data_IF_266532444390
#
_entry.id   IF_266532444390
#
_cell.length_a   1.000
_cell.length_b   1.000
_cell.length_c   1.000
_cell.angle_alpha   90.00
_cell.angle_beta   90.00
_cell.angle_gamma   90.00
#
_symmetry.space_group_name_H-M   'P 1'
#
loop_
_entity.id
_entity.type
_entity.pdbx_description
1 polymer ?
#
# COMPACT_ATOMS: atom_id res chain seq x y z
N UNK A 1 26.02 18.42 -4.27
CA UNK A 1 25.40 17.14 -4.53
C UNK A 1 24.33 16.87 -5.21
N UNK A 2 23.96 16.02 -5.84
CA UNK A 2 22.71 15.66 -6.88
C UNK A 2 21.68 15.22 -5.70
N UNK A 3 20.87 16.22 -5.48
CA UNK A 3 19.85 14.74 -4.71
C UNK A 3 18.97 14.00 -4.85
N UNK A 4 18.34 13.09 -4.62
CA UNK A 4 17.60 11.84 -5.46
C UNK A 4 15.95 12.07 -5.86
N UNK A 5 15.47 11.56 -6.81
CA UNK A 5 14.37 11.72 -7.15
C UNK A 5 13.36 11.13 -6.87
N UNK A 6 13.85 9.75 -5.96
CA UNK A 6 12.97 8.41 -6.02
C UNK A 6 13.92 7.49 -4.73
N UNK A 7 13.47 7.46 -3.71
CA UNK A 7 14.10 6.28 -2.47
C UNK A 7 13.23 5.54 -2.34
N UNK A 8 13.89 4.20 -2.47
CA UNK A 8 12.69 3.36 -2.03
C UNK A 8 13.71 2.33 -1.33
N UNK A 9 12.84 1.84 -0.24
CA UNK A 9 13.52 1.40 1.14
C UNK A 9 12.35 0.40 1.30
N UNK A 10 12.87 -0.98 0.91
CA UNK A 10 11.99 -2.12 1.27
C UNK A 10 12.40 -3.05 2.47
N UNK A 11 11.67 -3.52 3.12
CA UNK A 11 12.20 -4.24 4.48
C UNK A 11 12.91 -4.02 5.89
N UNK A 12 13.62 -2.57 5.70
CA UNK A 12 14.49 -1.35 6.44
C UNK A 12 13.75 -1.59 7.70
N UNK A 13 12.93 -0.74 7.67
CA UNK A 13 11.94 0.01 8.85
C UNK A 13 11.16 -1.24 9.78
N UNK A 14 11.53 -2.29 9.10
CA UNK A 14 9.97 -3.44 9.71
C UNK A 14 10.80 -4.13 11.01
N UNK A 15 12.01 -3.96 11.73
CA UNK A 15 12.50 -4.43 12.58
C UNK A 15 12.66 -2.54 13.79
N UNK A 16 11.94 -1.38 13.37
CA UNK A 16 12.17 -0.56 13.88
C UNK A 16 11.47 -0.11 14.80
N UNK A 17 11.53 0.47 16.34
CA UNK A 17 10.22 0.68 16.83
C UNK A 17 9.52 1.38 16.30
N UNK A 18 7.91 1.93 16.49
CA UNK A 18 6.92 2.81 15.58
C UNK A 18 7.37 4.29 15.69
N UNK A 19 7.99 4.39 16.72
CA UNK A 19 8.83 6.12 17.37
C UNK A 19 9.57 6.16 16.55
N UNK A 20 10.62 5.16 15.99
CA UNK A 20 11.70 5.37 15.09
C UNK A 20 11.28 5.54 13.60
N UNK A 21 10.88 5.40 12.87
CA UNK A 21 10.02 5.38 11.86
C UNK A 21 9.81 7.01 11.43
N UNK A 22 9.21 7.72 11.83
CA UNK A 22 9.40 9.30 11.30
C UNK A 22 10.29 9.73 11.55
N UNK A 23 11.22 9.93 12.59
CA UNK A 23 12.72 10.17 12.64
C UNK A 23 13.64 9.21 11.11
N UNK A 24 13.88 8.56 10.85
CA UNK A 24 13.92 8.09 9.91
C UNK A 24 13.72 8.00 8.34
N UNK A 25 12.06 8.94 8.07
CA UNK A 25 11.94 8.85 7.33
C UNK A 25 12.09 10.32 6.81
N UNK A 26 12.77 11.23 7.97
CA UNK A 26 12.96 12.40 8.01
C UNK A 26 14.66 12.12 7.57
N UNK A 27 15.32 11.35 8.28
CA UNK A 27 16.86 11.30 7.59
C UNK A 27 16.78 11.18 6.17
N UNK A 28 16.21 10.32 5.76
CA UNK A 28 15.93 9.75 4.20
C UNK A 28 15.17 10.97 3.25
N UNK A 29 14.07 11.86 3.93
CA UNK A 29 14.09 13.00 3.59
C UNK A 29 15.02 14.10 2.88
N UNK A 30 16.13 14.06 3.58
CA UNK A 30 17.31 15.42 3.14
C UNK A 30 18.25 14.98 1.95
N UNK A 31 18.04 13.45 1.95
CA UNK A 31 18.35 13.25 0.49
C UNK A 31 17.93 13.06 -0.92
N UNK A 32 17.10 13.81 -0.82
CA UNK A 32 15.24 14.20 -1.75
C UNK A 32 15.51 15.39 -2.57
N UNK A 33 15.48 15.49 -3.40
CA UNK A 33 14.50 17.07 -3.89
C UNK A 33 13.37 17.20 -3.88
N UNK A 34 12.87 18.60 -3.85
CA UNK A 34 11.47 18.90 -3.48
C UNK A 34 10.43 18.78 -4.76
N UNK A 35 9.63 18.06 -4.30
CA UNK A 35 9.01 17.18 -4.99
C UNK A 35 9.30 15.51 -5.56
N UNK A 36 10.46 15.09 -4.95
CA UNK A 36 11.02 13.71 -4.97
C UNK A 36 10.04 12.80 -4.32
N UNK A 37 10.44 11.27 -4.47
CA UNK A 37 9.34 10.78 -3.60
C UNK A 37 10.03 9.40 -3.10
N UNK A 38 9.72 9.28 -1.80
CA UNK A 38 10.06 8.36 -0.61
C UNK A 38 9.10 7.20 -0.94
N UNK A 39 9.30 6.04 -0.70
CA UNK A 39 8.94 4.94 -0.85
C UNK A 39 9.66 3.86 0.11
N UNK A 40 8.54 3.64 1.38
CA UNK A 40 8.67 2.51 2.54
C UNK A 40 8.00 1.61 2.59
N UNK A 41 8.14 0.80 2.19
CA UNK A 41 7.26 -0.69 2.53
C UNK A 41 8.06 -2.29 2.54
N UNK A 42 7.18 -3.30 2.39
CA UNK A 42 8.03 -4.59 3.23
C UNK A 42 6.97 -5.65 1.91
N UNK A 43 8.20 -6.27 1.67
CA UNK A 43 7.61 -7.50 1.00
C UNK A 43 7.67 -8.71 1.59
N UNK A 44 6.64 -9.37 0.85
CA UNK A 44 6.88 -10.63 1.75
C UNK A 44 8.26 -11.35 1.13
N UNK A 45 8.73 -12.76 1.56
CA UNK A 45 10.08 -13.66 1.07
C UNK A 45 10.39 -13.74 0.00
N UNK A 46 9.03 -14.07 -0.75
CA UNK A 46 9.22 -14.68 -2.34
C UNK A 46 8.90 -13.29 -3.20
N UNK A 47 9.12 -11.92 -2.42
CA UNK A 47 8.79 -10.63 -3.88
C UNK A 47 7.47 -10.93 -4.07
N UNK A 48 6.69 -11.83 -4.13
CA UNK A 48 5.19 -12.06 -4.73
C UNK A 48 4.17 -10.89 -4.49
N UNK A 49 4.24 -10.33 -2.85
CA UNK A 49 3.29 -9.28 -2.50
C UNK A 49 4.23 -8.28 -1.69
N UNK A 50 4.02 -6.71 -2.02
CA UNK A 50 4.05 -6.00 -1.57
C UNK A 50 3.21 -5.19 -0.78
N UNK A 51 3.50 -4.41 -0.05
CA UNK A 51 3.01 -3.21 0.23
C UNK A 51 3.66 -2.07 1.07
N UNK A 52 3.50 -0.92 0.32
CA UNK A 52 4.18 0.29 0.65
C UNK A 52 3.68 1.49 0.30
N UNK A 53 4.31 2.73 1.54
CA UNK A 53 3.67 3.73 1.42
C UNK A 53 4.08 4.74 0.50
N UNK A 54 3.89 5.34 0.09
CA UNK A 54 4.42 6.62 -0.82
C UNK A 54 4.41 7.93 -0.27
N UNK A 55 5.32 8.58 -0.33
CA UNK A 55 5.85 9.66 0.25
C UNK A 55 5.97 10.82 -0.38
N UNK A 56 6.32 11.99 -0.78
CA UNK A 56 6.03 12.81 -1.67
C UNK A 56 7.03 14.47 -0.89
N UNK A 57 8.10 14.80 -1.40
CA UNK A 57 8.88 15.59 -0.45
C UNK A 57 8.34 17.24 -1.29
N UNK A 58 7.49 17.82 -0.31
CA UNK A 58 7.03 19.32 0.07
C UNK A 58 8.04 20.58 -0.59
N UNK A 59 7.55 21.21 -0.60
CA UNK A 59 8.34 22.95 -0.74
C UNK A 59 8.76 23.15 0.67
N UNK A 60 8.07 22.90 1.74
CA UNK A 60 8.16 23.31 2.89
C UNK A 60 9.51 22.20 3.23
N UNK A 61 9.97 21.27 2.51
CA UNK A 61 11.36 20.39 2.90
C UNK A 61 10.35 19.03 3.71
N UNK A 62 9.08 19.21 4.28
CA UNK A 62 8.58 18.09 4.77
C UNK A 62 8.00 16.87 4.01
N UNK A 63 8.03 15.41 4.38
CA UNK A 63 7.45 14.12 3.80
C UNK A 63 5.51 14.56 3.93
N UNK A 64 4.81 14.90 2.98
CA UNK A 64 3.63 14.40 2.78
C UNK A 64 3.10 13.02 2.36
N UNK A 65 2.57 12.07 3.04
CA UNK A 65 1.82 10.72 2.51
C UNK A 65 1.15 11.10 1.47
N UNK A 66 1.31 10.18 0.36
CA UNK A 66 -0.02 10.22 -0.85
C UNK A 66 -0.16 8.95 -1.24
N UNK A 67 0.12 7.98 -0.42
CA UNK A 67 -1.06 6.53 -1.00
C UNK A 67 -0.10 5.32 -0.22
N UNK A 68 -1.25 4.43 0.31
CA UNK A 68 -0.54 3.09 0.41
C UNK A 68 -1.05 2.37 -0.45
N UNK A 69 -0.04 1.39 -0.98
CA UNK A 69 0.00 0.51 -2.17
C UNK A 69 -0.09 -1.14 -1.38
N UNK A 70 -0.92 -1.39 -1.81
CA UNK A 70 -0.87 -3.04 -1.96
C UNK A 70 -0.20 -3.78 -3.53
N UNK A 71 0.17 -4.78 -3.43
CA UNK A 71 1.28 -4.84 -4.70
C UNK A 71 0.88 -6.44 -5.00
N UNK A 72 1.04 -7.46 -5.85
CA UNK A 72 0.93 -8.66 -5.81
C UNK A 72 1.66 -9.19 -7.63
N UNK A 73 1.96 -9.87 -8.27
CA UNK A 73 2.49 -10.56 -9.16
C UNK A 73 1.43 -11.52 -10.12
N UNK A 74 0.44 -11.57 -8.89
CA UNK A 74 -0.76 -12.74 -9.58
C UNK A 74 -0.15 -14.72 -9.56
N UNK A 75 1.19 -15.00 -8.92
CA UNK A 75 1.35 -15.56 -8.86
C UNK A 75 1.25 -17.03 -7.86
N UNK A 76 0.17 -16.50 -6.88
CA UNK A 76 0.24 -17.22 -5.87
C UNK A 76 -1.63 -16.59 -5.76
N UNK A 77 -2.73 -17.18 -5.31
CA UNK A 77 -3.97 -17.17 -4.65
C UNK A 77 -3.51 -15.95 -3.40
N UNK A 78 -4.31 -15.14 -3.46
CA UNK A 78 -3.95 -14.03 -2.55
C UNK A 78 -5.40 -13.55 -1.86
N UNK A 79 -5.28 -13.69 -0.36
CA UNK A 79 -6.25 -13.31 0.59
C UNK A 79 -5.98 -11.70 0.90
N UNK A 80 -7.11 -10.86 1.00
CA UNK A 80 -6.31 -9.13 1.59
C UNK A 80 -5.97 -9.67 3.10
N UNK A 81 -6.16 -11.13 3.80
CA UNK A 81 -5.28 -10.98 5.17
C UNK A 81 -3.99 -11.15 4.79
N UNK A 82 -3.39 -11.86 3.73
CA UNK A 82 -1.93 -12.44 3.71
C UNK A 82 -1.15 -11.00 3.62
N UNK A 83 -2.28 -9.60 3.23
CA UNK A 83 -1.36 -8.27 3.33
C UNK A 83 -0.44 -8.01 4.83
N UNK A 84 -1.73 -8.21 5.46
CA UNK A 84 -1.10 -7.95 7.29
C UNK A 84 -0.28 -7.79 7.75
N UNK A 85 0.41 -8.94 7.56
CA UNK A 85 2.10 -9.91 7.62
C UNK A 85 2.73 -9.02 6.88
N UNK A 86 2.36 -8.12 6.18
CA UNK A 86 3.98 -7.49 5.57
C UNK A 86 3.67 -5.70 5.34
N UNK A 87 2.65 -5.30 6.07
CA UNK A 87 2.25 -3.68 6.16
C UNK A 87 3.10 -3.04 6.66
N UNK A 88 3.31 -1.92 6.21
CA UNK A 88 4.40 -0.94 6.82
C UNK A 88 4.58 -0.93 8.25
N UNK A 89 5.60 -0.28 8.62
CA UNK A 89 6.17 -0.72 10.56
C UNK A 89 4.99 -0.01 10.76
N UNK A 90 4.41 1.29 10.53
CA UNK A 90 3.53 2.30 10.93
C UNK A 90 2.53 1.90 11.08
N UNK A 91 1.97 0.35 10.37
CA UNK A 91 0.64 -0.03 10.49
C UNK A 91 0.04 -1.41 10.18
N UNK A 92 1.63 -2.28 10.64
CA UNK A 92 1.72 -3.79 10.88
C UNK A 92 1.00 -4.14 12.54
N UNK A 93 1.24 -3.07 12.94
CA UNK A 93 1.04 -3.21 14.89
C UNK A 93 -1.09 -3.02 14.58
N UNK A 94 -1.32 -2.30 13.86
CA UNK A 94 -2.80 -1.88 13.86
C UNK A 94 -3.40 -2.42 12.88
N UNK A 95 -2.96 -3.60 12.07
CA UNK A 95 -4.06 -4.43 11.13
C UNK A 95 -5.20 -4.55 11.53
N UNK A 96 -5.38 -5.35 13.00
CA UNK A 96 -6.81 -5.12 14.31
C UNK A 96 -7.48 -3.87 14.66
N UNK A 97 -7.11 -2.74 14.17
CA UNK A 97 -7.50 -2.18 14.89
C UNK A 97 -9.05 -1.30 13.66
N UNK A 98 -9.88 -0.42 14.04
CA UNK A 98 -11.44 -0.67 13.44
C UNK A 98 -10.89 -0.36 12.36
N UNK A 99 -10.41 0.46 11.55
CA UNK A 99 -10.47 1.36 10.68
C UNK A 99 -9.45 0.77 9.49
N UNK A 100 -8.14 -0.02 9.39
CA UNK A 100 -7.66 -1.10 8.83
C UNK A 100 -8.41 -2.55 9.26
N UNK A 101 -8.90 -2.84 9.75
CA UNK A 101 -9.67 -3.94 10.15
C UNK A 101 -11.05 -4.22 9.01
N UNK A 102 -11.56 -2.87 9.09
CA UNK A 102 -12.85 -2.66 8.58
C UNK A 102 -12.44 -2.51 7.04
N UNK A 103 -10.89 -2.18 6.05
CA UNK A 103 -10.40 -1.97 5.11
C UNK A 103 -10.11 -3.62 4.86
N UNK A 104 -9.98 -4.27 5.50
CA UNK A 104 -9.44 -5.56 4.65
C UNK A 104 -11.05 -6.58 4.65
N UNK A 105 -12.08 -6.17 5.49
CA UNK A 105 -13.24 -6.66 5.28
C UNK A 105 -13.88 -6.59 4.06
N UNK A 106 -13.85 -5.37 3.88
CA UNK A 106 -14.29 -4.85 2.27
C UNK A 106 -13.92 -5.09 1.72
N UNK A 107 -12.84 -5.73 1.64
CA UNK A 107 -12.10 -6.09 0.35
C UNK A 107 -12.07 -7.84 0.18
N UNK A 108 -11.73 -8.23 0.90
CA UNK A 108 -12.36 -9.60 1.43
C UNK A 108 -13.79 -10.08 0.79
N UNK A 109 -14.81 -8.90 1.18
CA UNK A 109 -16.54 -9.14 0.69
C UNK A 109 -15.96 -8.93 -0.82
N UNK A 110 -15.63 -7.94 -1.65
CA UNK A 110 -15.20 -7.60 -2.95
C UNK A 110 -14.54 -8.47 -4.07
N UNK A 111 -13.81 -9.28 -3.21
CA UNK A 111 -13.24 -10.49 -4.02
C UNK A 111 -14.26 -11.82 -4.02
N UNK A 112 -15.09 -12.01 -2.97
CA UNK A 112 -16.18 -12.77 -2.50
C UNK A 112 -16.98 -12.71 -3.60
N UNK A 113 -17.24 -11.57 -4.19
CA UNK A 113 -18.38 -10.75 -4.79
C UNK A 113 -18.34 -11.73 -6.44
N UNK A 114 -16.49 -10.93 -6.23
CA UNK A 114 -15.95 -11.02 -8.13
C UNK A 114 -16.28 -12.84 -8.00
N UNK A 115 -15.55 -13.67 -6.73
CA UNK A 115 -16.23 -14.88 -7.57
C UNK A 115 -17.79 -15.21 -7.99
N UNK A 116 -18.31 -14.64 -7.18
CA UNK A 116 -19.74 -15.55 -7.74
C UNK A 116 -20.54 -14.85 -8.76
N UNK A 117 -19.83 -13.88 -9.11
CA UNK A 117 -20.16 -12.59 -10.65
C UNK A 117 -19.60 -13.47 -11.53
N UNK A 118 -18.55 -14.50 -11.39
CA UNK A 118 -17.91 -15.52 -12.68
C UNK A 118 -16.42 -14.90 -13.05
N UNK A 119 -15.73 -13.87 -11.89
CA UNK A 119 -14.52 -14.16 -12.35
C UNK A 119 -13.57 -14.96 -11.98
N UNK A 120 -12.91 -15.37 -13.04
CA UNK A 120 -12.14 -16.77 -12.99
C UNK A 120 -11.03 -16.59 -12.57
N UNK A 121 -10.09 -15.61 -13.18
CA UNK A 121 -9.10 -15.02 -12.86
C UNK A 121 -8.83 -13.81 -11.48
N UNK A 122 -7.29 -14.21 -11.01
CA UNK A 122 -6.41 -13.59 -9.84
C UNK A 122 -6.95 -11.80 -10.20
N UNK A 123 -6.17 -11.73 -11.54
CA UNK A 123 -6.46 -10.14 -11.94
C UNK A 123 -7.59 -9.69 -12.18
N UNK A 124 -8.91 -10.14 -12.63
CA UNK A 124 -9.83 -10.16 -13.26
C UNK A 124 -10.88 -9.73 -11.46
N UNK A 125 -10.59 -10.55 -10.49
CA UNK A 125 -11.13 -10.66 -9.00
C UNK A 125 -10.38 -9.52 -8.17
N UNK A 126 -9.33 -9.18 -8.65
CA UNK A 126 -8.43 -7.95 -7.93
C UNK A 126 -9.09 -6.78 -8.52
N UNK A 127 -9.52 -6.80 -9.85
CA UNK A 127 -9.38 -5.19 -10.87
C UNK A 127 -11.25 -5.53 -9.86
N UNK A 128 -12.06 -6.10 -9.75
CA UNK A 128 -13.53 -6.29 -9.54
C UNK A 128 -13.80 -5.49 -7.96
N UNK A 129 -12.64 -6.17 -7.19
CA UNK A 129 -12.56 -6.03 -5.59
C UNK A 129 -12.27 -4.73 -5.55
N UNK A 130 -11.38 -3.64 -6.58
CA UNK A 130 -10.84 -2.84 -5.94
C UNK A 130 -12.38 -1.53 -6.96
N UNK A 131 -13.07 -1.90 -7.81
CA UNK A 131 -13.79 -1.15 -8.06
C UNK A 131 -15.32 -1.51 -6.98
N UNK A 132 -15.26 -2.68 -6.38
CA UNK A 132 -15.93 -2.80 -5.13
C UNK A 132 -15.93 -1.88 -3.99
N UNK A 133 -14.62 -1.53 -3.62
CA UNK A 133 -13.71 -1.01 -2.66
C UNK A 133 -14.06 0.76 -3.21
N UNK A 134 -13.98 0.95 -4.29
CA UNK A 134 -14.48 2.51 -4.65
C UNK A 134 -15.86 2.66 -4.31
N UNK A 135 -16.45 2.15 -4.84
CA UNK A 135 -18.31 2.67 -5.65
C UNK A 135 -19.00 2.21 -4.30
N UNK A 136 -18.73 1.23 -3.38
CA UNK A 136 -19.76 0.49 -2.47
C UNK A 136 -19.19 0.66 -0.89
N UNK A 137 -17.97 0.55 -0.79
CA UNK A 137 -17.37 0.99 0.54
C UNK A 137 -16.96 2.13 0.58
N UNK A 138 -16.60 3.44 -0.62
CA UNK A 138 -16.25 4.72 -0.04
C UNK A 138 -14.76 4.96 -0.17
N UNK A 139 -13.70 4.16 -0.03
CA UNK A 139 -12.03 3.73 -0.35
C UNK A 139 -11.88 4.67 -1.49
N UNK A 140 -10.81 5.45 -1.36
CA UNK A 140 -10.22 6.25 -2.49
C UNK A 140 -9.34 5.21 -2.94
N UNK A 141 -9.80 4.55 -3.81
CA UNK A 141 -9.07 3.98 -4.89
C UNK A 141 -8.67 4.49 -6.35
N UNK A 142 -7.10 4.14 -6.19
CA UNK A 142 -7.21 5.04 -8.28
C UNK A 142 -7.56 3.16 -8.83
N UNK A 143 -8.71 3.44 -9.64
CA UNK A 143 -9.20 2.80 -10.50
C UNK A 143 -8.21 2.64 -12.00
N UNK A 144 -7.14 3.56 -12.48
CA UNK A 144 -6.72 3.32 -13.68
C UNK A 144 -6.48 2.12 -14.25
N UNK A 145 -7.02 1.44 -15.27
CA UNK A 145 -6.63 0.13 -15.83
C UNK A 145 -4.99 -0.44 -15.82
N UNK A 146 -4.36 0.84 -15.98
CA UNK A 146 -2.68 0.10 -16.06
C UNK A 146 -2.03 0.28 -14.59
N UNK A 147 -2.99 0.51 -13.31
CA UNK A 147 -2.29 0.11 -11.95
C UNK A 147 -2.88 -1.23 -11.60
N UNK A 148 -4.08 -1.34 -11.76
CA UNK A 148 -4.82 -2.23 -11.37
C UNK A 148 -4.21 -4.31 -12.50
N UNK A 149 -4.26 -3.47 -13.60
CA UNK A 149 -3.75 -4.85 -14.12
C UNK A 149 -2.50 -5.04 -14.12
N UNK A 150 -1.49 -3.77 -13.23
CA UNK A 150 0.07 -4.64 -13.13
C UNK A 150 0.13 -4.83 -11.80
N UNK A 151 -1.27 -5.35 -11.36
CA UNK A 151 -1.15 -5.96 -9.61
C UNK A 151 -1.23 -4.97 -8.58
N UNK A 152 -0.99 -3.63 -8.69
CA UNK A 152 -1.44 -2.29 -7.77
C UNK A 152 -2.64 -2.42 -7.14
N UNK A 153 -3.06 -2.09 -5.73
CA UNK A 153 -4.26 -1.36 -5.47
C UNK A 153 -3.52 -0.67 -4.63
N UNK A 154 -4.01 0.96 -4.99
CA UNK A 154 -3.56 2.30 -4.69
C UNK A 154 -4.66 2.77 -4.11
N UNK A 155 -4.51 2.80 -2.64
CA UNK A 155 -5.27 3.90 -1.33
C UNK A 155 -4.48 5.04 -1.40
N UNK A 156 -5.32 6.16 -1.85
CA UNK A 156 -4.93 7.52 -1.22
C UNK A 156 -5.49 7.91 0.18
N UNK A 157 -6.55 7.28 0.81
CA UNK A 157 -6.90 7.71 2.07
C UNK A 157 -5.75 6.83 3.00
N UNK A 158 -5.11 7.54 4.37
CA UNK A 158 -4.38 6.72 5.00
C UNK A 158 -5.43 5.97 5.77
N UNK A 159 -5.26 4.44 6.30
CA UNK A 159 -6.37 3.66 7.20
C UNK A 159 -5.77 4.23 8.48
N UNK A 160 -4.87 4.49 8.88
CA UNK A 160 -3.83 4.88 9.93
C UNK A 160 -3.59 6.20 9.94
N UNK A 161 -3.56 7.00 11.41
CA UNK A 161 -2.75 8.52 11.14
C UNK A 161 -1.16 8.63 10.91
#
# INVERSE_FOLDING_TARGET
MSNARIVRVYNVLRQYDERDVSPALDTMAHSLEVGGLLIEGTSNPTGRMVVFDVYRKAENETLTHQALVFGTNFKQHLMPIDFQAILPKRLIHHAHDQTPAAFFDSWQRGLSLASSAGKIGLRQQWIFAAHQLHKHSGYSIDLRKRILYRGYLVLHSPLYP
#
